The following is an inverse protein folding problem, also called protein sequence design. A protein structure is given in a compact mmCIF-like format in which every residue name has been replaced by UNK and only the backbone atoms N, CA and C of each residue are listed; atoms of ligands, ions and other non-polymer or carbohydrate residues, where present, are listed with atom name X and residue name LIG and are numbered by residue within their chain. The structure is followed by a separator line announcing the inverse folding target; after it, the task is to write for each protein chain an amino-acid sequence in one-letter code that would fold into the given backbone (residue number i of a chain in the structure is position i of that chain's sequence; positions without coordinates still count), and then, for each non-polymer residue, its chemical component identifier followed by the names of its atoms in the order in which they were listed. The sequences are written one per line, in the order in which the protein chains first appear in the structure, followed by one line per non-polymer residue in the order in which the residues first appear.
data_IF_023798833789
#
_entry.id   IF_023798833789
#
_cell.length_a   1.000
_cell.length_b   1.000
_cell.length_c   1.000
_cell.angle_alpha   90.00
_cell.angle_beta   90.00
_cell.angle_gamma   90.00
#
_symmetry.space_group_name_H-M   'P 1'
#
loop_
_entity.id
_entity.type
_entity.pdbx_description
1 polymer ?
#
# COMPACT_ATOMS: atom_id res chain seq x y z
N UNK A 1 18.59 26.78 16.77
CA UNK A 1 19.76 25.32 17.02
C UNK A 1 18.58 24.92 16.38
N UNK A 2 18.57 23.68 15.23
CA UNK A 2 17.21 22.78 15.12
C UNK A 2 18.05 21.47 15.44
N UNK A 3 17.67 21.23 16.32
CA UNK A 3 18.14 19.73 17.00
C UNK A 3 18.38 18.74 15.47
N UNK A 4 19.52 18.23 15.40
CA UNK A 4 19.73 16.94 14.33
C UNK A 4 18.85 15.98 15.29
N UNK A 5 18.21 15.66 14.23
CA UNK A 5 16.94 14.34 15.03
C UNK A 5 18.15 13.06 14.03
N UNK A 6 18.33 11.92 14.86
CA UNK A 6 18.85 10.98 14.31
C UNK A 6 18.32 9.88 13.24
N UNK A 7 18.24 9.48 12.15
CA UNK A 7 18.12 8.47 10.90
C UNK A 7 16.58 7.59 11.88
N UNK A 8 16.75 7.13 12.73
CA UNK A 8 15.53 6.28 13.38
C UNK A 8 14.17 7.29 13.81
N UNK A 9 14.81 8.51 13.96
CA UNK A 9 13.86 9.53 14.83
C UNK A 9 12.98 10.28 13.63
N UNK A 10 13.63 10.23 12.53
CA UNK A 10 12.98 10.45 10.93
C UNK A 10 12.12 9.78 10.62
N UNK A 11 12.71 8.59 10.94
CA UNK A 11 11.26 7.47 10.46
C UNK A 11 10.72 7.34 11.35
N UNK A 12 10.66 7.22 12.28
CA UNK A 12 9.43 6.73 13.47
C UNK A 12 8.50 8.62 13.01
N UNK A 13 8.94 9.40 13.32
CA UNK A 13 8.04 10.80 13.18
C UNK A 13 7.41 11.03 11.39
N UNK A 14 8.28 10.50 10.56
CA UNK A 14 7.77 9.96 9.19
C UNK A 14 6.15 9.30 9.20
N UNK A 15 6.65 8.14 9.63
CA UNK A 15 5.28 6.90 9.75
C UNK A 15 4.23 7.80 10.33
N UNK A 16 4.30 8.32 11.29
CA UNK A 16 3.71 8.72 12.28
C UNK A 16 3.13 10.29 11.39
N UNK A 17 3.73 10.79 10.98
CA UNK A 17 2.90 11.94 9.88
C UNK A 17 1.47 11.30 9.02
N UNK A 18 2.15 10.39 8.26
CA UNK A 18 1.89 9.51 7.19
C UNK A 18 0.69 8.93 7.62
N UNK A 19 0.51 8.42 8.87
CA UNK A 19 -0.51 7.75 9.67
C UNK A 19 -1.60 8.52 9.76
N UNK A 20 -1.35 9.57 10.58
CA UNK A 20 -2.11 10.66 10.95
C UNK A 20 -2.91 11.89 9.80
N UNK A 21 -1.98 11.79 8.26
CA UNK A 21 -2.33 12.65 7.47
C UNK A 21 -3.23 11.64 7.02
N UNK A 22 -3.01 10.53 6.55
CA UNK A 22 -4.30 9.50 6.36
C UNK A 22 -5.19 9.25 6.71
N UNK A 23 -5.30 9.24 7.99
CA UNK A 23 -6.42 9.29 8.97
C UNK A 23 -7.27 10.43 8.81
N UNK A 24 -6.95 11.59 8.84
CA UNK A 24 -7.33 12.64 8.66
C UNK A 24 -8.12 12.65 7.35
N UNK A 25 -7.28 12.01 5.95
CA UNK A 25 -7.74 11.97 4.61
C UNK A 25 -9.27 11.00 4.65
N UNK A 26 -9.15 9.58 5.29
CA UNK A 26 -9.95 8.98 5.85
C UNK A 26 -11.09 8.91 6.29
N UNK A 27 -11.50 10.27 7.58
CA UNK A 27 -11.93 10.62 7.98
C UNK A 27 -13.33 11.98 7.14
N UNK A 28 -12.51 12.28 6.57
CA UNK A 28 -13.37 13.04 5.30
C UNK A 28 -15.01 12.87 4.70
N UNK A 29 -16.25 12.76 4.77
CA UNK A 29 -16.99 12.82 4.18
C UNK A 29 -16.70 12.10 2.74
N UNK A 30 -16.34 12.47 1.80
CA UNK A 30 -16.07 12.02 0.78
C UNK A 30 -15.62 10.80 0.86
N UNK A 31 -14.57 10.36 1.84
CA UNK A 31 -13.91 8.84 2.02
C UNK A 31 -15.08 7.71 2.27
N UNK A 32 -16.37 7.64 2.80
CA UNK A 32 -16.86 7.29 3.27
C UNK A 32 -18.23 7.09 2.22
N UNK A 33 -18.34 5.31 2.05
CA UNK A 33 -19.39 5.52 0.73
C UNK A 33 -20.93 5.69 1.07
N UNK A 34 -21.18 6.46 2.37
CA UNK A 34 -22.43 6.94 2.84
C UNK A 34 -22.44 8.12 2.56
N UNK A 35 -21.06 8.59 2.64
CA UNK A 35 -21.29 9.94 3.01
C UNK A 35 -21.30 10.66 4.60
N UNK A 36 -21.50 9.25 5.27
CA UNK A 36 -21.40 9.01 6.80
C UNK A 36 -19.80 9.01 7.24
N UNK A 37 -19.46 10.24 8.06
CA UNK A 37 -17.77 10.12 8.33
C UNK A 37 -17.43 8.81 8.87
N UNK A 38 -16.56 8.04 8.97
CA UNK A 38 -16.23 7.26 9.53
C UNK A 38 -15.51 7.69 11.27
N UNK A 39 -16.00 6.87 12.53
CA UNK A 39 -15.41 7.60 14.01
C UNK A 39 -14.18 7.78 13.62
N UNK A 40 -13.29 8.75 14.28
CA UNK A 40 -11.87 8.97 14.18
C UNK A 40 -10.89 7.83 14.24
N UNK A 41 -11.42 7.18 15.51
CA UNK A 41 -10.47 6.28 15.83
C UNK A 41 -10.84 4.76 15.04
N UNK A 42 -11.81 5.05 13.92
CA UNK A 42 -11.32 4.00 13.24
C UNK A 42 -11.18 4.26 11.53
N UNK A 43 -10.89 5.36 11.48
CA UNK A 43 -10.19 6.02 10.55
C UNK A 43 -8.43 6.02 10.65
N UNK A 44 -8.12 6.01 12.32
CA UNK A 44 -6.78 6.22 12.45
C UNK A 44 -6.28 4.75 12.70
N UNK A 45 -7.38 3.69 13.30
CA UNK A 45 -6.98 2.52 12.71
C UNK A 45 -6.95 1.90 11.39
N UNK A 46 -7.56 2.08 10.60
CA UNK A 46 -8.12 1.57 9.32
C UNK A 46 -6.35 2.53 8.16
N UNK A 47 -6.11 3.82 8.38
CA UNK A 47 -4.82 4.16 8.39
C UNK A 47 -3.47 3.46 8.82
N UNK A 48 -3.37 3.47 9.99
CA UNK A 48 -2.18 2.34 10.66
C UNK A 48 -2.16 1.04 10.18
N UNK A 49 -3.24 0.53 10.02
CA UNK A 49 -3.10 -0.64 9.47
C UNK A 49 -2.92 -0.89 7.92
N UNK A 50 -3.44 0.11 7.44
CA UNK A 50 -2.89 0.45 5.74
C UNK A 50 -1.38 0.53 5.75
N UNK A 51 -0.73 1.48 6.70
CA UNK A 51 0.84 2.00 6.52
C UNK A 51 1.55 0.81 6.91
N UNK A 52 1.54 0.05 7.54
CA UNK A 52 1.99 -0.68 8.83
C UNK A 52 1.51 -2.07 8.22
N UNK A 53 0.68 -2.29 7.04
CA UNK A 53 0.45 -3.58 6.51
C UNK A 53 -0.05 -4.60 6.91
N UNK A 54 -0.68 -3.96 7.66
CA UNK A 54 -0.68 -5.55 9.08
C UNK A 54 -2.44 -6.18 8.55
N UNK A 55 -3.00 -5.49 7.56
CA UNK A 55 -4.66 -5.96 7.26
C UNK A 55 -5.70 -6.14 8.34
N UNK A 56 -5.43 -5.48 9.28
CA UNK A 56 -6.77 -5.71 10.48
C UNK A 56 -7.62 -4.33 10.11
N UNK A 57 -8.93 -4.85 10.12
CA UNK A 57 -9.93 -3.90 9.64
C UNK A 57 -10.67 -3.95 10.84
N UNK A 58 -11.13 -2.71 11.46
CA UNK A 58 -12.38 -2.64 12.52
C UNK A 58 -13.60 -2.01 11.62
N UNK A 59 -13.93 -1.24 10.48
CA UNK A 59 -14.58 -1.54 9.50
C UNK A 59 -14.27 -1.99 8.15
N UNK A 60 -15.39 -2.51 7.41
CA UNK A 60 -15.10 -3.33 6.22
C UNK A 60 -14.57 -2.66 4.47
N UNK A 61 -13.44 -2.29 4.30
CA UNK A 61 -13.08 -1.81 3.06
C UNK A 61 -14.31 -1.67 2.13
N UNK A 62 -14.18 -2.55 1.68
CA UNK A 62 -15.30 -2.94 0.27
C UNK A 62 -16.77 -1.77 0.62
N UNK A 63 -17.33 -1.91 1.74
CA UNK A 63 -18.31 -1.37 1.95
C UNK A 63 -18.32 -0.31 2.82
N UNK A 64 -17.25 0.34 3.59
CA UNK A 64 -17.65 1.31 4.62
C UNK A 64 -17.21 2.56 3.72
N UNK A 65 -15.38 2.28 2.70
CA UNK A 65 -15.14 3.47 1.85
C UNK A 65 -15.82 3.44 0.64
N UNK A 66 -15.84 4.83 0.03
CA UNK A 66 -15.90 5.28 -1.20
C UNK A 66 -14.65 4.97 -1.78
N UNK A 67 -14.91 4.71 -3.74
CA UNK A 67 -13.48 5.02 -4.74
C UNK A 67 -12.51 5.83 -3.79
N UNK A 68 -12.55 7.32 -3.60
CA UNK A 68 -11.81 7.81 -2.50
C UNK A 68 -10.91 7.31 -1.80
N UNK A 69 -11.86 6.81 -0.50
CA UNK A 69 -11.37 6.49 0.80
C UNK A 69 -10.23 5.03 0.34
N UNK A 70 -11.05 4.26 -0.65
CA UNK A 70 -10.38 3.00 -0.85
C UNK A 70 -8.94 3.10 -1.24
N UNK A 71 -9.35 4.87 -2.67
CA UNK A 71 -7.75 5.00 -3.13
C UNK A 71 -6.54 5.33 -2.13
N UNK A 72 -7.29 6.17 -1.15
CA UNK A 72 -6.52 6.63 -0.10
C UNK A 72 -5.93 5.42 0.72
N UNK A 73 -6.44 4.56 1.37
CA UNK A 73 -6.03 2.79 1.74
C UNK A 73 -5.37 2.66 0.74
N UNK A 74 -4.91 1.95 -0.57
CA UNK A 74 -4.21 2.05 -1.62
C UNK A 74 -2.53 2.56 -1.19
N UNK A 75 -2.97 3.97 -1.06
CA UNK A 75 -1.83 4.61 -1.35
C UNK A 75 -1.15 4.61 0.09
N UNK A 76 -1.73 4.73 0.87
CA UNK A 76 -1.08 4.21 2.34
C UNK A 76 -0.57 2.88 2.06
N UNK A 77 -1.02 1.63 1.15
CA UNK A 77 -0.48 0.58 1.89
C UNK A 77 0.38 0.83 0.79
N UNK A 78 0.92 1.37 -0.25
CA UNK A 78 2.18 1.47 -0.85
C UNK A 78 3.32 2.00 -0.55
N UNK A 79 2.55 3.20 0.29
CA UNK A 79 3.67 3.83 0.89
C UNK A 79 4.56 2.89 2.05
N UNK A 80 3.84 1.97 2.63
CA UNK A 80 4.25 0.85 3.88
C UNK A 80 5.13 0.43 3.24
N UNK A 81 4.69 -0.46 2.43
CA UNK A 81 5.26 -1.61 1.95
C UNK A 81 6.16 -1.49 1.04
N UNK A 82 6.56 -0.24 0.42
CA UNK A 82 8.11 0.23 -0.36
C UNK A 82 8.99 1.09 0.66
N UNK A 83 8.16 1.29 1.62
CA UNK A 83 9.20 1.88 3.14
C UNK A 83 9.14 3.85 2.61
N UNK A 84 8.75 4.13 3.14
CA UNK A 84 8.31 6.00 3.34
C UNK A 84 9.88 6.43 2.43
N UNK A 85 10.74 5.78 3.19
CA UNK A 85 12.19 6.27 2.51
C UNK A 85 12.35 6.24 1.35
N UNK A 86 11.95 4.72 0.48
CA UNK A 86 12.30 4.63 -0.99
C UNK A 86 11.01 5.32 -1.77
N UNK A 87 9.99 5.39 -1.34
CA UNK A 87 9.06 6.76 -2.00
C UNK A 87 9.85 7.98 -2.05
N UNK A 88 10.20 8.85 -0.62
CA UNK A 88 10.80 10.15 -0.71
C UNK A 88 12.31 10.05 -1.29
N UNK A 89 12.59 8.96 -1.67
CA UNK A 89 14.18 9.09 -2.70
C UNK A 89 13.96 8.80 -4.04
N UNK A 90 12.52 8.34 -4.44
CA UNK A 90 12.25 8.13 -5.87
C UNK A 90 11.73 9.44 -6.30
N UNK A 91 10.82 10.04 -5.45
CA UNK A 91 10.51 11.96 -5.72
C UNK A 91 12.06 12.49 -5.86
N UNK A 92 12.83 12.28 -5.28
CA UNK A 92 13.98 13.20 -5.33
C UNK A 92 14.70 13.09 -6.80
N UNK A 93 14.65 11.36 -7.04
CA UNK A 93 15.25 11.05 -7.93
C UNK A 93 14.71 11.64 -9.23
N UNK A 94 13.09 11.55 -9.41
CA UNK A 94 12.60 12.01 -10.41
C UNK A 94 12.26 13.61 -10.83
N UNK A 95 12.64 13.96 -9.43
CA UNK A 95 12.76 15.75 -9.56
C UNK A 95 14.02 16.23 -10.30
N UNK A 96 15.07 15.06 -10.65
CA UNK A 96 16.38 15.20 -11.08
C UNK A 96 17.76 15.89 -9.93
N UNK A 97 17.08 15.83 -8.71
CA UNK A 97 17.91 15.87 -7.74
C UNK A 97 18.78 14.54 -7.37
N UNK A 98 20.26 15.50 -7.14
CA UNK A 98 21.04 14.21 -6.88
C UNK A 98 20.89 13.80 -5.35
N UNK A 99 20.75 12.44 -4.53
CA UNK A 99 20.72 12.05 -3.51
C UNK A 99 21.99 11.89 -2.92
N UNK A 100 21.87 13.12 -1.62
CA UNK A 100 22.85 12.85 -1.25
C UNK A 100 23.23 12.06 0.41
N UNK A 101 24.17 12.49 1.08
CA UNK A 101 24.75 11.29 2.25
C UNK A 101 23.56 11.61 3.11
N UNK A 102 22.95 12.56 3.57
CA UNK A 102 21.69 12.21 4.85
C UNK A 102 20.79 11.24 4.77
N UNK A 103 20.06 11.17 3.06
CA UNK A 103 19.27 10.51 2.63
C UNK A 103 19.58 8.94 2.52
N UNK A 104 21.33 8.78 1.55
CA UNK A 104 21.47 7.39 1.67
C UNK A 104 21.85 7.21 2.96
N UNK A 105 21.65 7.79 3.83
CA UNK A 105 21.98 7.21 5.69
C UNK A 105 20.60 6.75 6.10
N UNK A 106 19.50 7.45 5.57
CA UNK A 106 18.07 7.19 5.87
C UNK A 106 17.85 5.42 5.03
N UNK A 107 18.50 6.05 3.72
CA UNK A 107 17.93 4.55 2.77
C UNK A 107 18.34 3.39 3.58
N UNK A 108 20.10 3.63 3.85
CA UNK A 108 20.93 2.22 4.67
C UNK A 108 20.04 2.22 5.90
N UNK A 109 19.56 2.65 7.13
CA UNK A 109 18.78 2.34 7.88
C UNK A 109 17.39 1.74 7.55
N UNK A 110 16.82 1.75 6.28
CA UNK A 110 15.49 1.51 5.97
C UNK A 110 15.63 0.39 5.67
N UNK A 111 16.61 -0.07 4.49
CA UNK A 111 17.14 -1.12 3.80
C UNK A 111 17.80 -2.48 4.63
N UNK A 112 18.17 -1.94 6.21
CA UNK A 112 19.59 -2.78 6.76
C UNK A 112 20.58 -2.84 6.04
N UNK A 113 21.44 -2.04 5.39
CA UNK A 113 22.25 -2.17 4.78
C UNK A 113 23.99 -1.79 5.78
N UNK A 114 24.58 -2.62 4.75
CA UNK A 114 26.31 -2.31 5.35
C UNK A 114 26.66 -1.28 4.68
N UNK A 115 26.53 -0.34 3.61
CA UNK A 115 27.07 -0.24 2.82
C UNK A 115 26.70 0.83 2.01
N UNK A 116 26.93 2.52 2.07
CA UNK A 116 25.90 3.65 1.06
C UNK A 116 26.15 3.47 -0.46
N UNK A 117 27.19 2.87 -1.06
CA UNK A 117 27.11 2.54 -2.40
C UNK A 117 26.19 1.88 -3.14
N UNK A 118 25.54 1.81 -4.17
CA UNK A 118 24.78 1.51 -4.76
C UNK A 118 23.10 1.72 -4.04
N UNK A 119 22.71 2.43 -2.93
CA UNK A 119 21.72 1.91 -2.27
C UNK A 119 20.69 3.48 -3.44
N UNK A 120 21.20 4.01 -4.51
CA UNK A 120 20.36 4.81 -5.28
C UNK A 120 19.85 3.79 -6.09
N UNK A 121 21.01 2.82 -6.44
CA UNK A 121 20.46 1.62 -7.92
C UNK A 121 19.28 0.67 -7.03
N UNK A 122 19.64 0.62 -6.04
CA UNK A 122 18.62 -0.98 -4.49
C UNK A 122 17.10 -0.01 -5.18
N UNK A 123 17.22 1.57 -4.61
CA UNK A 123 15.67 2.36 -4.65
C UNK A 123 15.18 2.28 -5.76
N UNK A 124 16.03 2.20 -7.41
CA UNK A 124 15.34 2.34 -8.86
C UNK A 124 15.23 1.07 -8.49
N UNK A 125 15.72 -0.47 -8.34
CA UNK A 125 15.30 -1.67 -8.99
C UNK A 125 14.07 -1.87 -8.30
N UNK A 126 13.91 -1.53 -6.45
CA UNK A 126 12.68 -2.17 -5.67
C UNK A 126 11.88 -1.37 -6.43
N UNK A 127 11.96 -0.04 -7.05
CA UNK A 127 10.40 0.52 -7.40
C UNK A 127 9.90 -0.22 -9.11
N UNK A 128 11.16 -0.42 -9.74
CA UNK A 128 10.82 -1.05 -11.26
C UNK A 128 10.29 -2.67 -10.86
N UNK A 129 10.76 -3.50 -9.83
CA UNK A 129 10.67 -5.07 -9.54
C UNK A 129 9.29 -4.78 -8.79
N UNK A 130 8.66 -3.73 -7.93
CA UNK A 130 7.00 -3.23 -7.66
C UNK A 130 5.94 -3.13 -8.58
N UNK A 131 6.56 -2.23 -9.25
CA UNK A 131 5.71 -1.58 -10.45
C UNK A 131 4.83 -2.72 -11.36
N UNK A 132 6.46 -3.55 -11.97
CA UNK A 132 6.33 -4.80 -12.84
C UNK A 132 5.41 -5.77 -11.94
N UNK A 133 5.72 -6.11 -11.11
CA UNK A 133 5.10 -7.43 -10.75
C UNK A 133 3.28 -7.21 -9.69
N UNK A 134 3.43 -5.23 -9.64
CA UNK A 134 2.16 -5.23 -9.20
C UNK A 134 1.40 -4.71 -10.74
N UNK A 135 2.17 -4.59 -11.54
CA UNK A 135 1.23 -4.30 -12.73
C UNK A 135 0.55 -5.75 -13.53
N UNK A 136 1.89 -7.20 -13.66
CA UNK A 136 1.48 -8.20 -14.24
C UNK A 136 -0.01 -8.59 -13.29
N UNK A 137 0.43 -8.78 -12.09
CA UNK A 137 -0.71 -8.92 -11.23
C UNK A 137 -2.04 -8.31 -11.58
N UNK A 138 -2.42 -7.16 -11.73
CA UNK A 138 -3.37 -6.08 -12.11
C UNK A 138 -3.79 -7.11 -13.01
N UNK A 139 -3.25 -6.84 -13.61
CA UNK A 139 -3.64 -7.61 -15.21
C UNK A 139 -4.41 -8.94 -14.99
N UNK A 140 -3.63 -9.70 -14.23
CA UNK A 140 -3.97 -11.15 -14.41
C UNK A 140 -5.17 -11.29 -13.59
N UNK A 141 -5.12 -10.73 -12.68
CA UNK A 141 -6.53 -10.34 -11.44
C UNK A 141 -7.92 -9.91 -12.34
N UNK A 142 -7.45 -8.39 -13.26
CA UNK A 142 -8.71 -7.95 -13.59
C UNK A 142 -9.09 -8.58 -14.79
N UNK A 143 -8.12 -9.69 -15.50
CA UNK A 143 -8.74 -10.52 -16.84
C UNK A 143 -9.85 -11.62 -15.88
N UNK A 144 -9.37 -12.36 -14.88
CA UNK A 144 -10.50 -13.02 -14.19
C UNK A 144 -11.73 -12.60 -13.90
N UNK A 145 -11.37 -11.17 -12.83
CA UNK A 145 -12.70 -10.60 -11.92
C UNK A 145 -13.35 -10.44 -13.35
N UNK A 146 -12.96 -10.11 -14.60
CA UNK A 146 -13.26 -9.47 -16.25
C UNK A 146 -15.04 -10.27 -16.06
N UNK A 147 -15.00 -11.79 -15.85
CA UNK A 147 -15.66 -12.40 -16.45
C UNK A 147 -17.12 -12.69 -15.14
N UNK A 148 -16.62 -11.92 -14.00
CA UNK A 148 -17.67 -12.06 -13.50
C UNK A 148 -17.73 -10.65 -12.54
N UNK A 149 -17.59 -9.83 -12.79
CA UNK A 149 -18.11 -7.95 -13.06
C UNK A 149 -17.61 -7.03 -14.12
N UNK A 150 -18.38 -6.06 -13.92
CA UNK A 150 -17.91 -5.21 -15.22
C UNK A 150 -16.52 -4.37 -15.43
N UNK A 151 -16.21 -4.29 -16.46
CA UNK A 151 -14.60 -4.73 -16.82
C UNK A 151 -13.87 -3.48 -16.38
N UNK A 152 -14.57 -2.57 -16.02
CA UNK A 152 -14.01 -1.27 -14.95
C UNK A 152 -13.77 -1.48 -13.68
N UNK A 153 -14.63 -2.32 -12.76
CA UNK A 153 -14.52 -2.45 -11.67
C UNK A 153 -13.63 -3.29 -11.24
N UNK A 154 -13.82 -4.63 -12.59
CA UNK A 154 -12.76 -5.55 -12.50
C UNK A 154 -11.39 -4.84 -12.46
N UNK A 155 -10.51 -3.72 -13.34
CA UNK A 155 -9.46 -3.39 -13.50
C UNK A 155 -9.09 -2.49 -12.05
N UNK A 156 -10.16 -2.32 -11.81
CA UNK A 156 -9.92 -1.21 -10.47
C UNK A 156 -9.88 -2.39 -9.09
N UNK A 157 -10.21 -3.59 -8.90
CA UNK A 157 -10.15 -4.44 -8.06
C UNK A 157 -8.91 -5.15 -8.29
N UNK A 158 -8.74 -5.64 -10.06
CA UNK A 158 -7.07 -6.30 -9.56
C UNK A 158 -6.53 -5.32 -9.24
N UNK A 159 -5.97 -3.86 -9.44
CA UNK A 159 -5.15 -3.03 -9.13
C UNK A 159 -5.09 -3.08 -7.90
N UNK A 160 -6.24 -2.69 -7.23
CA UNK A 160 -6.31 -3.05 -5.55
C UNK A 160 -5.77 -4.28 -5.00
N UNK A 161 -6.31 -5.24 -4.89
CA UNK A 161 -5.46 -6.86 -4.93
C UNK A 161 -4.59 -6.87 -5.18
N UNK A 162 -3.94 -6.61 -6.59
CA UNK A 162 -2.05 -6.66 -6.70
C UNK A 162 -1.51 -6.33 -5.74
N UNK A 163 -1.90 -4.45 -5.61
CA UNK A 163 -1.04 -3.76 -5.01
C UNK A 163 -0.73 -4.44 -3.15
N UNK A 164 -2.23 -4.47 -2.94
CA UNK A 164 -2.16 -5.82 -1.24
C UNK A 164 -1.76 -6.14 -1.58
N UNK A 165 -2.01 -7.89 -2.26
CA UNK A 165 -1.52 -8.75 -2.50
C UNK A 165 0.70 -8.47 -2.49
N UNK A 166 1.00 -7.92 -3.05
CA UNK A 166 2.06 -7.31 -3.07
C UNK A 166 3.09 -6.63 -2.06
N UNK A 167 2.59 -5.98 -1.35
CA UNK A 167 2.82 -5.20 -0.12
C UNK A 167 2.53 -6.13 0.97
N UNK A 168 1.41 -7.45 0.98
CA UNK A 168 1.76 -8.10 1.92
C UNK A 168 0.47 -7.36 3.00
N UNK A 169 -0.46 -6.59 2.52
CA UNK A 169 -1.34 -5.99 3.41
C UNK A 169 -2.45 -6.47 3.76
N UNK A 170 -3.25 -7.53 2.52
CA UNK A 170 -3.96 -8.48 3.14
C UNK A 170 -5.65 -7.78 3.31
N UNK A 171 -5.76 -6.44 2.74
CA UNK A 171 -6.69 -5.31 2.38
C UNK A 171 -7.46 -6.16 1.41
N UNK A 172 -8.96 -6.04 1.04
CA UNK A 172 -9.32 -6.56 -0.08
C UNK A 172 -11.06 -5.52 -0.01
N UNK A 173 -11.59 -5.66 -1.19
CA UNK A 173 -12.84 -4.81 -1.65
C UNK A 173 -13.97 -6.08 -2.01
N UNK A 174 -13.89 -6.87 -1.72
CA UNK A 174 -14.77 -8.20 -1.58
C UNK A 174 -16.53 -7.95 -0.69
N UNK A 175 -16.16 -7.24 0.16
CA UNK A 175 -17.18 -7.40 1.22
C UNK A 175 -18.31 -6.35 0.19
N UNK A 176 -18.29 -5.31 -0.46
CA UNK A 176 -19.63 -5.05 -1.25
C UNK A 176 -20.28 -6.08 -2.33
N UNK A 177 -19.28 -6.85 -2.72
CA UNK A 177 -19.79 -7.62 -3.91
C UNK A 177 -20.17 -9.25 -3.44
N UNK A 178 -19.77 -9.47 -2.37
CA UNK A 178 -20.37 -10.65 -1.49
C UNK A 178 -20.64 -10.44 -0.04
N UNK A 179 -19.98 -10.28 1.15
CA UNK A 179 -20.67 -9.97 1.89
C UNK A 179 -19.31 -9.47 2.95
N UNK A 180 -19.64 -8.18 3.79
CA UNK A 180 -18.74 -7.71 4.97
C UNK A 180 -17.90 -8.53 5.03
N UNK A 181 -16.31 -8.30 5.38
CA UNK A 181 -15.40 -8.99 5.88
C UNK A 181 -15.56 -10.05 4.95
N UNK A 182 -15.63 -10.23 4.16
CA UNK A 182 -15.58 -11.83 3.27
C UNK A 182 -14.24 -12.09 2.73
N UNK A 183 -13.04 -11.10 2.75
CA UNK A 183 -11.89 -10.87 2.09
C UNK A 183 -11.94 -11.81 0.76
N UNK A 184 -10.59 -12.64 0.48
CA UNK A 184 -10.30 -13.46 -0.66
C UNK A 184 -11.08 -15.04 -0.19
N UNK A 185 -11.97 -15.60 1.09
CA UNK A 185 -12.66 -16.65 1.32
C UNK A 185 -13.33 -16.80 -0.52
N UNK A 186 -14.18 -16.12 -0.63
CA UNK A 186 -14.94 -16.32 -2.09
C UNK A 186 -14.38 -17.09 -3.14
N UNK A 187 -12.92 -16.17 -3.38
CA UNK A 187 -12.04 -17.36 -4.40
C UNK A 187 -10.93 -18.46 -3.78
N UNK A 188 -11.09 -19.07 -2.45
CA UNK A 188 -10.48 -20.29 -1.60
C UNK A 188 -10.74 -21.31 -3.22
N UNK A 189 -11.59 -22.05 -3.71
CA UNK A 189 -11.74 -22.67 -4.44
C UNK A 189 -11.05 -22.02 -6.44
N UNK A 190 -10.91 -20.72 -6.43
CA UNK A 190 -10.50 -20.37 -7.35
C UNK A 190 -9.07 -20.22 -7.65
N UNK A 191 -8.38 -21.44 -8.19
CA UNK A 191 -6.56 -21.78 -9.02
C UNK A 191 -6.55 -20.15 -9.24
N UNK A 192 -6.67 -19.58 -9.90
CA UNK A 192 -6.14 -18.35 -10.88
C UNK A 192 -6.07 -17.83 -9.66
N UNK A 193 -7.35 -16.89 -9.32
CA UNK A 193 -6.62 -15.89 -7.73
C UNK A 193 -5.69 -16.45 -6.78
N UNK A 194 -6.00 -17.58 -6.48
CA UNK A 194 -5.13 -17.87 -5.36
C UNK A 194 -3.59 -18.03 -6.02
N UNK A 195 -3.49 -18.52 -7.15
CA UNK A 195 -1.81 -18.83 -7.75
C UNK A 195 -1.16 -17.16 -8.07
N UNK A 196 -2.01 -16.40 -7.91
CA UNK A 196 -1.53 -14.77 -8.51
C UNK A 196 -1.65 -14.13 -7.23
N UNK A 197 -2.39 -14.03 -6.44
CA UNK A 197 -1.95 -13.12 -4.80
C UNK A 197 -1.02 -13.92 -4.30
N UNK A 198 -0.73 -15.55 -3.86
CA UNK A 198 0.18 -16.32 -3.28
C UNK A 198 1.70 -15.74 -4.16
N UNK A 199 1.62 -15.59 -5.64
CA UNK A 199 3.13 -15.22 -6.24
C UNK A 199 3.23 -14.14 -5.80
N UNK A 200 2.27 -12.99 -5.77
CA UNK A 200 2.54 -11.67 -5.72
C UNK A 200 2.75 -11.53 -4.51
N UNK A 201 2.07 -12.55 -2.81
CA UNK A 201 2.85 -12.20 -1.42
C UNK A 201 4.36 -12.43 -1.01
N UNK A 202 4.65 -13.78 -2.13
CA UNK A 202 6.16 -14.45 -1.93
C UNK A 202 6.85 -13.54 -2.21
N UNK A 203 6.72 -13.11 -3.74
CA UNK A 203 7.85 -12.37 -4.02
C UNK A 203 7.74 -11.18 -3.55
N UNK A 204 6.40 -10.39 -2.96
CA UNK A 204 6.97 -9.02 -2.06
C UNK A 204 7.39 -9.70 -1.01
N UNK A 205 7.14 -10.74 0.02
CA UNK A 205 8.24 -10.50 0.90
C UNK A 205 9.44 -11.22 0.48
N UNK A 206 10.13 -11.96 -0.47
CA UNK A 206 11.29 -12.13 -0.77
C UNK A 206 12.66 -10.51 -0.28
N UNK A 207 12.28 -9.77 -0.39
CA UNK A 207 13.34 -8.41 -0.49
C UNK A 207 14.05 -8.24 0.59
#
# INVERSE_FOLDING_TARGET
MMAKLSPSQVMVLGFAAIIISGSLLLKLPIAAANQVPLRYLDALFTATSAVCVTGLVVVDTGTALSPFGQSVVLTLIQIGGLGFMTLSATLTILMGKRIGLRERLLIREAYNQFNLAGLVRLVKQVVKVTILCEGIGALLLALRFSQQMPKKQAVLYGIFHSVSAFCNAGFDLFGRIYAPFSSLTTYAGDWWVSLVIAFLIIIGGLG
#
